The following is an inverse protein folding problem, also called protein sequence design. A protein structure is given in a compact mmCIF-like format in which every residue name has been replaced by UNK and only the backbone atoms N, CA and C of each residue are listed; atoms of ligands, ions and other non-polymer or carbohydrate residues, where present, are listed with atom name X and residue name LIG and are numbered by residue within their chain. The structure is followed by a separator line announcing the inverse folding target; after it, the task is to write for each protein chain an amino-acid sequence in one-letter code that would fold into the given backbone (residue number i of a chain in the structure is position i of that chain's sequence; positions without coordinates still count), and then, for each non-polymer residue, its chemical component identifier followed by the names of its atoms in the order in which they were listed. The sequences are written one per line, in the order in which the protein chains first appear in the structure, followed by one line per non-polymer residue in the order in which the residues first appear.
data_IF_538367266209
#
_entry.id   IF_538367266209
#
_cell.length_a   1.000
_cell.length_b   1.000
_cell.length_c   1.000
_cell.angle_alpha   90.00
_cell.angle_beta   90.00
_cell.angle_gamma   90.00
#
_symmetry.space_group_name_H-M   'P 1'
#
loop_
_entity.id
_entity.type
_entity.pdbx_description
1 polymer ?
#
# COMPACT_ATOMS: atom_id res chain seq x y z
N UNK A 1 -21.42 49.41 4.65
CA UNK A 1 -20.39 48.15 3.93
C UNK A 1 -20.78 47.46 4.61
N UNK A 2 -20.65 46.18 4.47
CA UNK A 2 -20.85 44.87 5.23
C UNK A 2 -19.38 44.23 5.41
N UNK A 3 -18.80 44.80 6.93
CA UNK A 3 -17.57 43.91 7.42
C UNK A 3 -18.01 42.13 7.44
N UNK A 4 -19.15 41.80 7.27
CA UNK A 4 -19.28 40.44 7.77
C UNK A 4 -19.35 39.56 6.36
N UNK A 5 -18.81 39.76 5.19
CA UNK A 5 -19.19 39.13 4.30
C UNK A 5 -17.88 38.25 3.87
N UNK A 6 -16.67 38.71 4.85
CA UNK A 6 -15.39 38.22 4.57
C UNK A 6 -15.10 36.47 5.43
N UNK A 7 -15.63 36.23 6.85
CA UNK A 7 -15.16 35.39 7.71
C UNK A 7 -15.97 34.41 7.64
N UNK A 8 -16.55 33.90 6.10
CA UNK A 8 -17.43 32.85 5.61
C UNK A 8 -16.60 31.99 4.55
N UNK A 9 -15.45 32.33 4.37
CA UNK A 9 -14.72 32.18 3.38
C UNK A 9 -13.25 30.97 3.99
N UNK A 10 -13.04 31.03 5.34
CA UNK A 10 -12.37 30.21 5.67
C UNK A 10 -12.66 28.83 6.60
N UNK A 11 -14.39 28.78 6.55
CA UNK A 11 -14.56 26.77 6.14
C UNK A 11 -13.90 26.17 5.10
N UNK A 12 -12.85 25.97 4.72
CA UNK A 12 -11.93 25.45 3.96
C UNK A 12 -12.02 24.13 4.39
N UNK A 13 -13.03 23.36 3.12
CA UNK A 13 -12.71 21.74 2.71
C UNK A 13 -11.66 21.15 3.89
N UNK A 14 -12.06 20.82 5.11
CA UNK A 14 -11.15 19.52 5.31
C UNK A 14 -11.33 18.16 4.29
N UNK A 15 -10.47 18.45 2.89
CA UNK A 15 -10.53 17.41 2.25
C UNK A 15 -10.24 16.19 2.37
N UNK A 16 -10.38 15.02 3.42
CA UNK A 16 -10.36 13.83 4.08
C UNK A 16 -9.44 13.48 2.84
N UNK A 17 -7.76 13.11 3.31
CA UNK A 17 -6.94 12.77 2.52
C UNK A 17 -7.10 11.14 2.76
N UNK A 18 -7.07 10.06 1.94
CA UNK A 18 -7.20 8.95 1.70
C UNK A 18 -5.70 8.71 1.97
N UNK A 19 -5.57 7.98 2.96
CA UNK A 19 -3.70 7.20 3.21
C UNK A 19 -3.71 5.47 2.53
N UNK A 20 -3.26 5.39 2.37
CA UNK A 20 -2.86 3.74 2.13
C UNK A 20 -1.60 3.41 2.94
N UNK A 21 -1.68 2.39 3.89
CA UNK A 21 -0.09 1.55 4.62
C UNK A 21 -0.29 0.67 4.43
N UNK A 22 0.88 -0.05 4.08
CA UNK A 22 0.96 -1.31 3.46
C UNK A 22 2.36 -1.81 4.93
N UNK A 23 1.85 -3.63 5.01
CA UNK A 23 2.93 -4.12 5.35
C UNK A 23 3.13 -5.17 5.03
N UNK A 24 4.46 -5.66 4.93
CA UNK A 24 5.20 -6.88 4.62
C UNK A 24 5.65 -8.08 5.41
N UNK A 25 5.14 -9.55 5.24
CA UNK A 25 5.41 -10.12 5.96
C UNK A 25 6.57 -10.76 5.07
N UNK A 26 7.39 -11.69 6.23
CA UNK A 26 8.14 -12.91 5.59
C UNK A 26 8.70 -13.59 6.53
N UNK A 27 8.74 -14.82 5.99
CA UNK A 27 9.11 -16.16 6.82
C UNK A 27 9.94 -16.60 5.90
N UNK A 28 11.15 -17.44 6.21
CA UNK A 28 12.26 -18.15 5.68
C UNK A 28 11.94 -19.93 5.83
N UNK A 29 12.55 -20.97 4.82
CA UNK A 29 12.47 -21.78 5.84
C UNK A 29 12.93 -22.29 6.53
N UNK A 30 12.28 -23.01 7.35
CA UNK A 30 13.43 -23.68 8.71
C UNK A 30 12.92 -22.38 10.02
N UNK A 31 12.12 -21.35 9.06
CA UNK A 31 11.86 -20.18 10.39
C UNK A 31 10.18 -20.31 11.51
N UNK A 32 9.86 -20.42 12.29
CA UNK A 32 8.20 -20.77 12.44
C UNK A 32 7.39 -19.65 12.64
N UNK A 33 7.91 -18.11 12.69
CA UNK A 33 6.93 -16.90 12.86
C UNK A 33 7.15 -16.22 11.96
N UNK A 34 6.33 -16.03 11.31
CA UNK A 34 5.98 -14.50 10.24
C UNK A 34 6.80 -12.86 10.94
N UNK A 35 7.64 -12.50 10.00
CA UNK A 35 8.15 -11.66 10.27
C UNK A 35 7.08 -9.96 9.91
N UNK A 36 6.63 -9.39 10.67
CA UNK A 36 6.29 -8.04 9.96
C UNK A 36 7.10 -6.69 9.50
N UNK A 37 7.20 -6.37 8.63
CA UNK A 37 7.77 -4.66 8.14
C UNK A 37 7.00 -4.21 7.95
N UNK A 38 6.81 -2.87 8.14
CA UNK A 38 6.50 -1.64 7.53
C UNK A 38 6.86 -1.04 5.85
N UNK A 39 6.11 -1.09 4.95
CA UNK A 39 6.34 -0.21 3.66
C UNK A 39 6.15 0.67 3.35
N UNK A 40 7.20 1.57 3.14
CA UNK A 40 7.10 3.32 3.47
C UNK A 40 6.77 3.59 2.20
N UNK A 41 6.09 4.36 2.23
CA UNK A 41 6.11 5.39 0.99
C UNK A 41 7.01 6.38 0.46
N UNK A 42 7.37 5.67 -0.77
CA UNK A 42 8.96 6.09 -1.54
C UNK A 42 8.92 7.08 -3.19
N UNK A 43 7.79 7.09 -3.16
CA UNK A 43 7.22 8.70 -3.97
C UNK A 43 6.41 8.04 -4.94
N UNK A 44 6.15 8.86 -5.88
CA UNK A 44 5.32 8.97 -7.10
C UNK A 44 5.97 8.03 -8.62
N UNK A 45 5.06 7.37 -9.08
CA UNK A 45 5.55 6.61 -10.62
C UNK A 45 5.48 7.44 -11.32
N UNK A 46 6.63 7.90 -12.20
CA UNK A 46 6.49 8.66 -13.37
C UNK A 46 5.57 8.49 -14.31
N UNK A 47 5.00 9.11 -15.03
CA UNK A 47 4.18 9.17 -16.41
C UNK A 47 2.69 8.23 -15.66
N UNK A 48 2.43 7.74 -14.50
CA UNK A 48 0.90 6.87 -14.12
C UNK A 48 0.29 7.57 -13.30
N UNK A 49 1.41 8.34 -12.15
CA UNK A 49 1.30 9.28 -10.73
C UNK A 49 0.51 8.24 -9.51
N UNK A 50 1.40 7.11 -9.85
CA UNK A 50 1.18 6.30 -8.56
C UNK A 50 1.20 5.97 -7.62
N UNK A 51 0.75 6.15 -6.53
CA UNK A 51 1.90 6.35 -5.68
C UNK A 51 3.02 4.52 -5.28
N UNK A 52 3.97 4.46 -4.69
CA UNK A 52 5.09 3.52 -4.97
C UNK A 52 5.21 3.25 -3.11
N UNK A 53 4.98 2.22 -2.91
CA UNK A 53 5.25 1.19 -1.51
C UNK A 53 6.08 0.41 -1.52
N UNK A 54 7.68 0.43 -0.91
CA UNK A 54 8.59 -0.52 -0.92
C UNK A 54 9.01 -1.21 0.23
N UNK A 55 9.01 -2.11 0.53
CA UNK A 55 10.09 -2.86 1.38
C UNK A 55 10.96 -4.04 0.54
N UNK A 56 12.30 -3.92 1.04
CA UNK A 56 13.29 -5.03 1.04
C UNK A 56 13.37 -6.05 2.26
N UNK A 57 13.40 -7.12 2.28
CA UNK A 57 13.92 -8.49 3.05
C UNK A 57 14.27 -9.61 2.90
N UNK A 58 15.10 -9.81 3.48
CA UNK A 58 16.32 -11.04 3.03
C UNK A 58 16.56 -11.12 1.70
N UNK A 59 16.48 -10.41 0.64
CA UNK A 59 16.38 -10.59 -0.94
C UNK A 59 15.67 -9.90 -1.55
N UNK A 60 14.36 -10.32 -0.88
CA UNK A 60 13.38 -9.87 -1.69
C UNK A 60 12.54 -8.41 -1.58
N UNK A 61 12.51 -7.94 -2.54
CA UNK A 61 11.78 -6.57 -2.80
C UNK A 61 10.20 -7.03 -3.12
N UNK A 62 8.93 -6.05 -2.67
CA UNK A 62 8.33 -6.00 -1.92
C UNK A 62 8.09 -4.65 -2.66
N UNK A 63 6.76 -4.16 -3.76
CA UNK A 63 6.29 -3.41 -4.08
C UNK A 63 4.84 -3.16 -4.31
N UNK A 64 4.03 -2.21 -4.21
CA UNK A 64 2.36 -2.02 -4.30
C UNK A 64 2.65 -0.49 -4.97
N UNK A 65 2.25 -0.23 -6.01
CA UNK A 65 2.09 0.83 -6.49
C UNK A 65 -0.06 0.94 -6.47
N UNK A 66 0.02 1.90 -6.10
CA UNK A 66 -1.51 2.41 -5.65
C UNK A 66 -1.94 3.63 -7.11
N UNK A 67 -2.83 3.13 -7.82
CA UNK A 67 -3.91 3.71 -8.84
C UNK A 67 -4.76 4.42 -8.11
N UNK A 68 -4.56 5.03 -7.75
CA UNK A 68 -5.94 5.91 -7.24
C UNK A 68 -7.19 6.15 -8.70
N UNK A 69 -7.01 6.92 -9.63
CA UNK A 69 -7.15 7.07 -10.60
C UNK A 69 -8.22 5.26 -11.00
N UNK A 70 -7.59 4.39 -10.70
CA UNK A 70 -8.35 3.00 -10.98
C UNK A 70 -9.01 2.17 -9.90
N UNK A 71 -8.91 3.26 -8.64
CA UNK A 71 -9.09 2.38 -7.18
C UNK A 71 -8.95 1.27 -7.39
N UNK A 72 -7.28 0.94 -7.88
CA UNK A 72 -6.54 -0.12 -8.09
C UNK A 72 -4.71 -0.48 -7.11
N UNK A 73 -4.90 -1.39 -6.54
CA UNK A 73 -3.58 -1.59 -6.12
C UNK A 73 -3.03 -2.90 -7.14
N UNK A 74 -1.75 -2.40 -7.11
CA UNK A 74 -0.55 -3.73 -7.92
C UNK A 74 0.70 -3.83 -7.11
N UNK A 75 0.36 -5.23 -6.56
CA UNK A 75 1.26 -6.22 -6.04
C UNK A 75 2.54 -6.46 -6.50
N UNK A 76 3.76 -6.86 -6.04
CA UNK A 76 4.89 -7.57 -6.82
C UNK A 76 5.49 -7.83 -5.64
N UNK A 77 6.23 -8.83 -5.98
CA UNK A 77 7.30 -9.81 -4.82
C UNK A 77 8.48 -9.95 -6.11
N UNK A 78 9.67 -9.50 -6.03
CA UNK A 78 10.75 -9.63 -6.76
C UNK A 78 12.01 -10.39 -5.52
N UNK A 79 12.78 -11.56 -6.37
CA UNK A 79 13.79 -12.17 -5.74
C UNK A 79 14.85 -12.42 -6.80
N UNK A 80 16.08 -12.20 -6.16
CA UNK A 80 17.44 -12.08 -7.38
C UNK A 80 16.64 -11.77 -8.58
N UNK A 81 16.22 -10.76 -9.26
CA UNK A 81 15.86 -10.13 -10.45
C UNK A 81 14.64 -10.78 -11.11
N UNK A 82 14.26 -11.81 -10.20
CA UNK A 82 12.94 -12.50 -11.06
C UNK A 82 12.08 -12.38 -10.38
N UNK A 83 10.14 -12.04 -11.23
CA UNK A 83 9.68 -11.86 -10.39
C UNK A 83 8.70 -12.88 -9.97
N UNK A 84 8.69 -13.23 -8.71
CA UNK A 84 7.61 -14.42 -8.15
C UNK A 84 6.28 -14.58 -7.92
N UNK A 85 5.76 -12.96 -7.71
CA UNK A 85 4.37 -12.67 -7.56
C UNK A 85 4.46 -11.62 -8.19
N UNK A 86 2.46 -11.49 -8.88
CA UNK A 86 2.52 -10.03 -9.96
C UNK A 86 0.81 -9.89 -9.14
N UNK A 87 0.31 -9.17 -8.55
CA UNK A 87 -1.33 -9.33 -8.13
C UNK A 87 -2.04 -8.12 -8.21
N UNK A 88 -3.18 -8.15 -8.95
CA UNK A 88 -3.83 -6.82 -9.20
C UNK A 88 -4.97 -6.61 -7.97
N UNK A 89 -5.10 -5.84 -7.38
CA UNK A 89 -6.61 -5.72 -6.17
C UNK A 89 -7.50 -4.59 -6.35
N UNK A 90 -8.60 -4.58 -6.55
CA UNK A 90 -9.07 -2.99 -5.55
C UNK A 90 -8.99 -2.51 -4.72
N UNK A 91 -8.59 -1.57 -4.60
CA UNK A 91 -8.29 -0.65 -3.31
C UNK A 91 -9.72 -1.32 -2.19
N UNK A 92 -9.18 -1.24 -0.75
CA UNK A 92 -10.22 -1.59 -0.01
C UNK A 92 -11.67 -0.94 0.16
N UNK A 93 -12.62 -1.25 0.18
CA UNK A 93 -14.04 -0.08 0.23
C UNK A 93 -13.91 -0.02 2.05
N UNK A 94 -13.53 1.42 2.61
CA UNK A 94 -13.37 1.29 4.04
C UNK A 94 -15.03 0.90 4.65
N UNK A 95 -16.08 1.45 3.96
CA UNK A 95 -17.47 0.98 4.35
C UNK A 95 -17.62 -1.00 4.15
N UNK A 96 -16.72 -1.42 3.66
CA UNK A 96 -17.14 -2.88 3.26
C UNK A 96 -15.93 -3.41 3.82
N UNK A 97 -14.60 -3.08 3.40
CA UNK A 97 -13.36 -4.09 3.74
C UNK A 97 -11.95 -3.31 3.73
N UNK A 98 -11.14 -3.26 4.71
CA UNK A 98 -10.75 -2.35 5.28
C UNK A 98 -9.07 -2.78 5.02
N UNK A 99 -9.04 -4.04 4.43
CA UNK A 99 -7.53 -4.62 4.05
C UNK A 99 -7.28 -5.75 3.19
N UNK A 100 -6.64 -5.31 2.32
CA UNK A 100 -6.20 -6.05 0.88
C UNK A 100 -5.15 -7.46 1.40
N UNK A 101 -5.09 -8.05 0.89
CA UNK A 101 -4.65 -9.27 1.48
C UNK A 101 -3.16 -10.03 0.37
N UNK A 102 -2.05 -9.56 -0.33
CA UNK A 102 -1.73 -11.10 -1.14
C UNK A 102 -0.91 -11.94 -0.16
N UNK A 103 -0.95 -13.18 -0.28
CA UNK A 103 -0.12 -14.14 0.62
C UNK A 103 0.49 -15.33 -0.19
N UNK A 104 1.57 -15.88 -0.32
CA UNK A 104 2.05 -16.30 -1.34
C UNK A 104 3.10 -17.68 -0.10
N UNK A 105 2.85 -18.99 -0.63
CA UNK A 105 4.45 -19.95 -0.33
C UNK A 105 4.91 -19.89 -1.62
N UNK A 106 6.55 -20.05 -1.82
CA UNK A 106 7.14 -20.77 -2.27
C UNK A 106 7.72 -21.76 -2.66
N UNK A 107 8.19 -22.48 -3.72
CA UNK A 107 8.46 -23.61 -3.86
C UNK A 107 9.57 -24.12 -2.54
N UNK A 108 10.53 -23.36 -2.19
CA UNK A 108 11.32 -23.05 -0.88
C UNK A 108 10.94 -23.46 0.20
N UNK A 109 9.56 -23.29 0.37
CA UNK A 109 9.07 -22.78 1.53
C UNK A 109 9.37 -21.82 2.27
N UNK A 110 9.46 -21.00 1.37
CA UNK A 110 10.03 -19.05 2.14
C UNK A 110 8.13 -18.46 2.05
N UNK A 111 7.76 -17.94 3.18
CA UNK A 111 6.40 -17.22 2.68
C UNK A 111 6.44 -15.92 2.72
N UNK A 112 5.82 -15.28 1.66
CA UNK A 112 5.71 -14.08 1.55
C UNK A 112 4.15 -13.32 1.23
N UNK A 113 3.86 -12.41 2.17
CA UNK A 113 2.50 -11.65 2.43
C UNK A 113 2.96 -10.37 2.60
N UNK A 114 1.60 -9.72 1.80
CA UNK A 114 1.84 -8.39 1.89
C UNK A 114 0.23 -7.87 2.12
N UNK A 115 0.23 -7.08 2.54
CA UNK A 115 -1.24 -6.77 3.47
C UNK A 115 -1.40 -4.68 3.33
N UNK A 116 -2.17 -4.28 3.23
CA UNK A 116 -2.33 -2.95 2.86
C UNK A 116 -4.23 -2.41 3.12
N UNK A 117 -3.99 -1.61 3.90
CA UNK A 117 -5.19 -1.26 4.64
C UNK A 117 -5.18 0.70 4.52
N UNK A 118 -6.40 1.08 3.52
CA UNK A 118 -6.89 2.57 3.30
C UNK A 118 -7.34 3.36 5.12
N UNK A 119 -6.48 3.94 5.27
CA UNK A 119 -7.30 5.10 6.21
C UNK A 119 -7.37 6.80 6.02
N UNK A 120 -8.51 6.72 6.43
CA UNK A 120 -9.13 8.77 6.51
C UNK A 120 -7.82 9.37 7.25
N UNK A 121 -6.99 10.39 7.11
CA UNK A 121 -6.56 10.70 7.54
C UNK A 121 -7.35 12.24 8.38
N UNK A 122 -7.82 12.75 9.27
CA UNK A 122 -8.18 13.65 10.58
C UNK A 122 -7.90 14.97 9.99
#
# INVERSE_FOLDING_TARGET
MNMFAVLILLIGFQAQALTLNCEAWSRRSGETTLTRHPMPFTGIQAGTNDRMYRAELHGYKYRVDWSKTLDTLYASVHLGGHSHVFATMRVPDLAVHNDAFLDFTSATNDRVSISCNVEESD
#
